data_IF_829962474188
#
_entry.id   IF_829962474188
#
_cell.length_a   1.000
_cell.length_b   1.000
_cell.length_c   1.000
_cell.angle_alpha   90.00
_cell.angle_beta   90.00
_cell.angle_gamma   90.00
#
_symmetry.space_group_name_H-M   'P 1'
#
loop_
_entity.id
_entity.type
_entity.pdbx_description
1 polymer ?
#
# COMPACT_ATOMS: atom_id res chain seq x y z
N UNK A 1 0.36 3.76 -30.34
CA UNK A 1 -0.38 2.25 -30.15
C UNK A 1 -1.34 3.05 -29.28
N UNK A 2 -2.81 2.64 -29.75
CA UNK A 2 -3.87 3.41 -29.03
C UNK A 2 -4.61 2.22 -27.75
N UNK A 3 -4.37 2.56 -26.58
CA UNK A 3 -5.41 2.14 -25.41
C UNK A 3 -5.85 2.64 -24.92
N UNK A 4 -6.85 2.07 -23.95
CA UNK A 4 -7.64 2.54 -22.82
C UNK A 4 -7.05 2.41 -21.67
N UNK A 5 -7.43 3.39 -20.84
CA UNK A 5 -7.11 3.35 -18.93
C UNK A 5 -8.06 3.45 -18.62
N UNK A 6 -8.47 2.85 -17.97
CA UNK A 6 -9.56 2.39 -16.61
C UNK A 6 -8.59 2.61 -15.44
N UNK A 7 -9.32 3.27 -14.51
CA UNK A 7 -8.93 3.42 -13.18
C UNK A 7 -8.82 4.81 -12.22
N UNK A 8 -9.30 4.63 -11.28
CA UNK A 8 -9.79 5.98 -9.80
C UNK A 8 -8.50 6.52 -10.24
N UNK A 9 -8.79 8.17 -9.95
CA UNK A 9 -8.14 8.94 -9.40
C UNK A 9 -8.47 9.60 -8.57
N UNK A 10 -7.79 9.54 -7.53
CA UNK A 10 -8.51 9.87 -6.15
C UNK A 10 -7.01 9.70 -4.44
N UNK A 11 -7.29 10.13 -3.83
CA UNK A 11 -6.77 10.51 -2.39
C UNK A 11 -6.22 8.80 -2.07
N UNK A 12 -6.89 7.75 -1.94
CA UNK A 12 -7.20 6.34 -1.61
C UNK A 12 -5.66 5.53 -2.31
N UNK A 13 -4.96 4.71 -1.78
CA UNK A 13 -4.24 3.70 -2.46
C UNK A 13 -4.52 3.13 -3.97
N UNK A 14 -5.44 3.07 -4.19
CA UNK A 14 -5.20 2.85 -5.92
C UNK A 14 -5.44 3.93 -6.49
N UNK A 15 -5.51 5.11 -6.06
CA UNK A 15 -5.55 6.36 -7.12
C UNK A 15 -4.22 7.04 -6.84
N UNK A 16 -3.51 6.48 -5.87
CA UNK A 16 -2.11 6.84 -5.56
C UNK A 16 -1.44 6.29 -6.85
N UNK A 17 -1.60 4.61 -6.88
CA UNK A 17 -1.16 3.80 -7.64
C UNK A 17 -1.17 4.60 -9.14
N UNK A 18 -2.72 4.56 -9.74
CA UNK A 18 -2.94 5.26 -10.55
C UNK A 18 -2.33 6.33 -11.33
N UNK A 19 -1.85 7.65 -10.50
CA UNK A 19 -1.16 8.88 -10.45
C UNK A 19 -0.16 8.90 -10.58
N UNK A 20 0.97 7.56 -10.06
CA UNK A 20 1.80 7.60 -10.42
C UNK A 20 1.60 6.64 -12.01
N UNK A 21 1.32 5.62 -12.32
CA UNK A 21 1.28 5.12 -13.84
C UNK A 21 1.03 6.59 -14.66
N UNK A 22 0.02 7.09 -14.52
CA UNK A 22 -0.82 8.40 -15.56
C UNK A 22 0.94 9.41 -15.77
N UNK A 23 1.68 9.64 -14.37
CA UNK A 23 2.74 10.21 -14.66
C UNK A 23 3.98 10.18 -15.34
N UNK A 24 4.17 8.43 -15.16
CA UNK A 24 4.97 7.82 -16.13
C UNK A 24 4.53 7.64 -17.57
N UNK A 25 3.64 7.33 -18.16
CA UNK A 25 2.63 7.45 -19.19
C UNK A 25 2.72 9.20 -19.68
N UNK A 26 2.65 9.73 -19.23
CA UNK A 26 3.15 11.15 -19.05
C UNK A 26 4.29 11.61 -19.90
N UNK A 27 5.17 10.85 -19.26
CA UNK A 27 6.61 11.90 -19.12
C UNK A 27 7.10 10.72 -20.28
N UNK A 28 6.66 9.91 -20.70
CA UNK A 28 6.80 8.51 -21.72
C UNK A 28 6.11 9.43 -23.40
N UNK A 29 5.54 10.38 -23.03
CA UNK A 29 4.62 10.99 -24.63
C UNK A 29 3.84 10.35 -25.08
N UNK A 30 3.05 9.78 -23.97
CA UNK A 30 1.48 8.70 -24.85
C UNK A 30 0.78 9.36 -24.21
N UNK A 31 -0.16 9.33 -25.47
CA UNK A 31 -1.81 10.20 -25.31
C UNK A 31 -2.82 8.58 -25.23
N UNK A 32 -2.84 8.02 -24.41
CA UNK A 32 -4.11 6.82 -24.24
C UNK A 32 -5.79 7.72 -23.64
N UNK A 33 -6.68 6.79 -24.10
CA UNK A 33 -7.80 7.25 -23.81
C UNK A 33 -8.04 7.04 -22.50
N UNK A 34 -8.74 7.80 -21.30
CA UNK A 34 -8.74 7.32 -20.44
C UNK A 34 -10.13 7.32 -19.88
N UNK A 35 -10.93 6.46 -19.02
CA UNK A 35 -12.21 6.49 -18.40
C UNK A 35 -11.67 6.45 -17.01
N UNK A 36 -11.97 7.25 -15.73
CA UNK A 36 -11.78 7.79 -14.65
C UNK A 36 -13.11 6.55 -14.03
N UNK A 37 -12.48 6.20 -12.89
CA UNK A 37 -13.48 5.37 -12.47
C UNK A 37 -13.66 5.77 -10.97
N UNK A 38 -15.43 6.62 -11.25
CA UNK A 38 -15.42 7.64 -10.02
C UNK A 38 -15.08 8.87 -10.36
N UNK A 39 -15.43 10.02 -9.17
CA UNK A 39 -14.64 11.50 -9.58
C UNK A 39 -13.05 11.23 -9.62
N UNK A 40 -13.06 12.60 -10.51
CA UNK A 40 -11.46 12.27 -10.26
C UNK A 40 -11.16 13.81 -9.53
N UNK A 41 -10.40 13.19 -8.21
CA UNK A 41 -9.59 14.45 -7.64
C UNK A 41 -7.93 14.22 -7.47
N UNK A 42 -7.58 15.03 -7.43
CA UNK A 42 -5.99 15.37 -7.53
C UNK A 42 -5.53 16.35 -6.18
N UNK A 43 -6.35 16.14 -5.49
CA UNK A 43 -6.20 17.10 -4.38
C UNK A 43 -5.17 16.98 -3.37
N UNK A 44 -3.92 15.68 -3.79
CA UNK A 44 -3.48 15.08 -2.44
C UNK A 44 -2.08 14.86 -3.27
N UNK A 45 -2.25 15.47 -4.65
CA UNK A 45 -1.13 15.83 -5.51
C UNK A 45 -0.28 17.35 -5.82
N UNK A 46 0.64 17.74 -5.92
CA UNK A 46 1.20 18.86 -6.32
C UNK A 46 0.97 19.10 -7.96
N UNK A 47 0.31 19.60 -8.45
CA UNK A 47 -0.41 19.80 -9.84
C UNK A 47 0.05 20.66 -10.35
N UNK A 48 0.93 19.97 -11.64
CA UNK A 48 1.17 20.71 -12.81
C UNK A 48 0.58 20.64 -13.63
N UNK A 49 0.13 21.93 -14.18
CA UNK A 49 -0.72 22.35 -15.27
C UNK A 49 -0.82 21.73 -17.14
N UNK A 50 0.62 21.48 -17.00
CA UNK A 50 0.75 20.35 -18.29
C UNK A 50 0.05 19.58 -17.94
N UNK A 51 0.75 18.71 -16.67
CA UNK A 51 -0.04 17.22 -16.62
C UNK A 51 -1.42 17.12 -16.79
N UNK A 52 -1.83 18.27 -15.82
CA UNK A 52 -3.42 18.17 -15.73
C UNK A 52 -4.42 18.71 -17.29
N UNK A 53 -3.91 19.42 -18.46
CA UNK A 53 -3.92 19.34 -19.79
C UNK A 53 -4.15 17.99 -20.22
N UNK A 54 -3.27 17.58 -20.29
CA UNK A 54 -2.71 16.29 -21.21
C UNK A 54 -3.87 15.27 -20.28
N UNK A 55 -4.46 15.11 -18.81
CA UNK A 55 -5.10 14.37 -18.29
C UNK A 55 -6.20 14.29 -18.82
N UNK A 56 -6.79 15.74 -18.71
CA UNK A 56 -7.96 16.68 -19.11
C UNK A 56 -8.21 16.23 -21.09
N UNK A 57 -7.21 15.98 -21.62
CA UNK A 57 -7.45 15.73 -23.14
C UNK A 57 -7.05 13.85 -23.08
N UNK A 58 -6.44 13.36 -22.32
CA UNK A 58 -7.37 11.67 -22.44
C UNK A 58 -8.38 11.32 -22.05
N UNK A 59 -8.80 12.10 -21.46
CA UNK A 59 -10.32 11.87 -20.74
C UNK A 59 -11.02 12.45 -22.08
N UNK A 60 -11.32 13.58 -22.39
CA UNK A 60 -11.88 13.74 -23.76
C UNK A 60 -11.69 13.23 -24.92
N UNK A 61 -10.48 12.43 -25.08
CA UNK A 61 -10.68 11.45 -26.22
C UNK A 61 -11.20 10.02 -25.85
N UNK A 62 -11.32 10.17 -24.42
CA UNK A 62 -12.15 8.40 -24.37
C UNK A 62 -13.81 8.34 -24.67
N UNK A 63 -14.03 10.38 -24.61
CA UNK A 63 -15.71 10.07 -25.39
C UNK A 63 -15.82 10.20 -26.67
N UNK A 64 -14.70 10.31 -27.44
CA UNK A 64 -14.80 10.44 -28.86
C UNK A 64 -14.08 9.21 -29.68
N UNK A 65 -13.49 8.63 -29.36
CA UNK A 65 -12.34 7.71 -29.91
C UNK A 65 -12.97 6.36 -29.36
N UNK A 66 -13.62 6.26 -28.05
CA UNK A 66 -14.03 4.69 -27.40
C UNK A 66 -13.92 3.62 -28.39
N UNK A 67 -13.56 2.61 -28.26
CA UNK A 67 -13.87 1.13 -29.04
C UNK A 67 -13.80 0.43 -28.34
N UNK A 68 -14.52 -1.08 -28.37
CA UNK A 68 -14.16 -2.57 -27.41
C UNK A 68 -12.93 -3.16 -28.23
N UNK A 69 -12.69 -2.42 -29.40
CA UNK A 69 -11.86 -2.96 -30.20
C UNK A 69 -10.00 -2.55 -29.24
N UNK A 70 -10.33 -1.37 -29.06
CA UNK A 70 -9.09 -0.59 -28.04
C UNK A 70 -8.69 -1.66 -27.01
N UNK A 71 -7.66 -2.05 -26.43
CA UNK A 71 -7.14 -3.00 -24.78
C UNK A 71 -7.25 -1.88 -24.44
N UNK A 72 -7.41 -2.56 -22.96
CA UNK A 72 -8.06 -1.94 -21.90
C UNK A 72 -7.11 -2.02 -20.77
N UNK A 73 -6.23 -1.62 -20.01
CA UNK A 73 -5.36 -1.51 -18.97
C UNK A 73 -6.44 -0.87 -17.80
N UNK A 74 -7.14 -1.92 -16.94
CA UNK A 74 -8.06 -1.69 -15.85
C UNK A 74 -7.77 -1.85 -14.40
N UNK A 75 -7.28 -0.53 -13.45
CA UNK A 75 -7.03 -0.47 -12.07
C UNK A 75 -7.87 -0.83 -11.29
N UNK A 76 -8.50 -1.86 -10.72
CA UNK A 76 -9.71 -1.76 -10.14
C UNK A 76 -9.52 -3.45 -8.94
N UNK A 77 -10.50 -3.36 -7.68
CA UNK A 77 -10.84 -4.62 -7.09
C UNK A 77 -11.70 -5.49 -7.98
N UNK A 78 -11.11 -6.64 -7.86
CA UNK A 78 -11.76 -7.67 -8.37
C UNK A 78 -13.16 -8.10 -8.29
N UNK A 79 -14.02 -7.28 -6.86
CA UNK A 79 -15.23 -7.18 -6.52
C UNK A 79 -15.97 -6.15 -7.47
N UNK A 80 -15.09 -5.40 -8.02
CA UNK A 80 -15.95 -4.26 -9.48
C UNK A 80 -15.72 -4.98 -11.07
N UNK A 81 -14.93 -6.16 -10.82
CA UNK A 81 -13.63 -5.76 -12.15
C UNK A 81 -15.07 -6.58 -13.55
N UNK A 82 -15.93 -6.98 -13.09
CA UNK A 82 -17.01 -8.44 -13.62
C UNK A 82 -17.24 -7.98 -15.20
N UNK A 83 -17.11 -6.46 -14.95
CA UNK A 83 -17.28 -6.04 -16.31
C UNK A 83 -16.11 -5.50 -17.22
N UNK A 84 -15.84 -5.92 -18.38
CA UNK A 84 -15.49 -5.79 -19.58
C UNK A 84 -15.47 -4.28 -20.06
N UNK A 85 -14.49 -2.95 -20.40
CA UNK A 85 -15.07 -2.00 -21.22
C UNK A 85 -14.24 -2.27 -22.98
N UNK A 86 -13.66 -3.57 -22.99
CA UNK A 86 -12.78 -4.12 -24.08
C UNK A 86 -12.89 -5.46 -24.52
N UNK A 87 -12.34 -5.86 -25.50
CA UNK A 87 -12.57 -7.34 -25.43
C UNK A 87 -10.95 -7.70 -24.95
N UNK A 88 -10.00 -6.96 -25.27
CA UNK A 88 -8.75 -7.06 -24.30
C UNK A 88 -8.69 -6.21 -23.07
N UNK A 89 -8.70 -6.73 -22.10
CA UNK A 89 -8.38 -5.95 -20.86
C UNK A 89 -7.42 -6.63 -20.12
N UNK A 90 -6.45 -6.10 -19.31
CA UNK A 90 -5.93 -5.87 -18.79
C UNK A 90 -5.93 -5.65 -17.46
N UNK A 91 -6.37 -6.49 -16.41
CA UNK A 91 -7.01 -6.05 -14.77
C UNK A 91 -5.31 -6.35 -14.09
N UNK A 92 -5.35 -4.92 -13.44
CA UNK A 92 -4.28 -4.83 -12.47
C UNK A 92 -5.07 -4.67 -11.26
N UNK A 93 -4.92 -5.60 -10.31
CA UNK A 93 -5.99 -5.70 -8.85
C UNK A 93 -4.79 -6.43 -8.16
N UNK A 94 -5.32 -6.27 -6.71
CA UNK A 94 -5.08 -5.97 -5.52
C UNK A 94 -5.51 -7.20 -4.55
N UNK A 95 -4.80 -8.39 -3.95
CA UNK A 95 -5.87 -9.50 -3.73
C UNK A 95 -4.78 -9.73 -2.14
N UNK A 96 -5.69 -9.77 -1.10
CA UNK A 96 -4.84 -10.25 0.09
C UNK A 96 -5.71 -10.92 1.25
N UNK A 97 -6.02 -11.87 0.70
CA UNK A 97 -6.59 -12.87 1.40
C UNK A 97 -5.82 -14.31 0.31
N UNK A 98 -6.21 -15.71 0.87
CA UNK A 98 -5.59 -16.83 0.63
C UNK A 98 -6.72 -18.19 -0.08
N UNK A 99 -7.70 -17.19 0.13
CA UNK A 99 -9.09 -18.56 -0.39
C UNK A 99 -9.75 -17.24 -1.59
N UNK A 100 -9.58 -17.41 -2.93
CA UNK A 100 -10.22 -16.90 -3.99
C UNK A 100 -11.24 -17.56 -3.96
N UNK A 101 -12.74 -17.10 -4.01
CA UNK A 101 -14.16 -17.22 -4.28
C UNK A 101 -14.13 -18.05 -5.93
N UNK A 102 -15.34 -18.67 -6.04
CA UNK A 102 -15.04 -19.26 -7.17
C UNK A 102 -15.51 -17.38 -8.49
N UNK A 103 -16.88 -16.91 -7.84
CA UNK A 103 -16.67 -15.58 -8.47
C UNK A 103 -15.54 -14.65 -8.48
N UNK A 104 -14.80 -14.45 -7.59
CA UNK A 104 -13.23 -13.83 -8.26
C UNK A 104 -12.48 -14.77 -9.35
N UNK A 105 -12.46 -16.23 -9.08
CA UNK A 105 -11.69 -16.71 -10.00
C UNK A 105 -12.52 -16.86 -11.71
N UNK A 106 -13.58 -16.40 -11.85
CA UNK A 106 -14.13 -16.10 -12.86
C UNK A 106 -13.90 -14.95 -13.27
N UNK A 107 -13.85 -13.80 -12.67
CA UNK A 107 -13.02 -12.83 -12.94
C UNK A 107 -11.70 -12.46 -13.48
N UNK A 108 -10.98 -13.62 -12.48
CA UNK A 108 -9.70 -13.18 -12.94
C UNK A 108 -9.35 -14.03 -14.49
N UNK A 109 -9.80 -15.00 -14.99
CA UNK A 109 -9.79 -15.74 -15.33
C UNK A 109 -10.44 -15.28 -17.09
N UNK A 110 -11.68 -14.19 -16.84
CA UNK A 110 -12.10 -12.99 -18.19
C UNK A 110 -10.97 -12.19 -18.51
N UNK A 111 -10.13 -11.99 -17.80
CA UNK A 111 -9.14 -11.38 -18.19
C UNK A 111 -8.00 -11.52 -18.21
N UNK A 112 -6.91 -10.58 -18.66
CA UNK A 112 -5.50 -10.75 -18.85
C UNK A 112 -4.44 -10.37 -17.25
N UNK A 113 -5.02 -11.01 -16.67
CA UNK A 113 -4.89 -10.70 -15.10
C UNK A 113 -3.37 -10.33 -14.05
N UNK A 114 -3.29 -9.40 -13.83
CA UNK A 114 -1.96 -9.15 -13.09
C UNK A 114 -1.79 -8.65 -11.80
N UNK A 115 -1.27 -9.39 -10.95
CA UNK A 115 -0.91 -9.01 -9.60
C UNK A 115 0.37 -8.21 -9.35
N UNK A 116 0.47 -7.59 -8.31
CA UNK A 116 1.46 -6.69 -8.18
C UNK A 116 2.54 -7.43 -7.13
N UNK A 117 1.81 -8.66 -6.25
CA UNK A 117 3.01 -9.29 -5.61
C UNK A 117 3.04 -11.19 -5.93
N UNK A 118 4.50 -11.82 -5.43
CA UNK A 118 4.21 -13.82 -5.89
C UNK A 118 3.01 -13.88 -4.95
N UNK A 119 3.12 -13.67 -3.76
CA UNK A 119 1.47 -14.23 -3.36
C UNK A 119 0.55 -14.29 -3.51
N UNK A 120 -0.10 -13.71 -4.01
CA UNK A 120 -1.24 -13.23 -5.08
C UNK A 120 -1.44 -14.03 -6.10
N UNK A 121 0.12 -14.67 -6.65
CA UNK A 121 0.22 -14.83 -8.34
C UNK A 121 -0.34 -16.69 -7.71
N UNK A 122 0.71 -16.71 -6.78
CA UNK A 122 0.52 -18.29 -6.01
C UNK A 122 -0.80 -18.97 -5.12
N UNK A 123 -1.43 -17.70 -4.55
CA UNK A 123 -3.02 -18.40 -4.63
C UNK A 123 -3.85 -18.38 -6.01
N UNK A 124 -3.69 -17.86 -6.78
CA UNK A 124 -4.38 -18.39 -8.03
C UNK A 124 -3.95 -19.53 -8.78
N UNK A 125 -3.02 -19.55 -8.85
CA UNK A 125 -2.05 -20.38 -9.37
C UNK A 125 -2.15 -21.88 -8.31
N UNK A 126 -2.51 -21.81 -7.62
CA UNK A 126 -2.79 -22.86 -6.51
C UNK A 126 -4.28 -23.47 -6.31
N UNK A 127 -5.37 -22.73 -7.78
CA UNK A 127 -6.51 -22.83 -7.80
C UNK A 127 -6.23 -22.96 -9.11
N UNK A 128 -5.62 -23.38 -10.15
CA UNK A 128 -5.15 -23.71 -11.81
C UNK A 128 -5.26 -22.32 -12.06
N UNK A 129 -5.26 -20.80 -11.57
CA UNK A 129 -5.37 -20.24 -12.86
C UNK A 129 -3.83 -18.93 -12.80
N UNK A 130 -3.76 -18.99 -14.00
CA UNK A 130 -2.62 -18.34 -14.75
C UNK A 130 -2.63 -17.06 -14.00
N UNK A 131 -1.60 -16.47 -14.02
CA UNK A 131 -1.82 -14.60 -13.69
C UNK A 131 -0.61 -14.13 -13.94
N UNK A 132 -0.36 -12.84 -14.31
CA UNK A 132 1.28 -12.18 -14.59
C UNK A 132 1.46 -11.62 -13.40
N UNK A 133 2.35 -11.40 -13.15
CA UNK A 133 3.20 -10.84 -11.65
C UNK A 133 4.05 -9.76 -12.68
N UNK A 134 3.76 -8.59 -12.27
CA UNK A 134 3.87 -7.23 -12.52
C UNK A 134 4.42 -6.33 -11.15
N UNK A 135 5.46 -6.37 -10.18
CA UNK A 135 5.39 -5.34 -9.25
C UNK A 135 5.03 -3.62 -9.23
N UNK A 136 4.94 -3.21 -8.06
CA UNK A 136 4.47 -2.10 -7.78
C UNK A 136 6.29 -0.71 -7.92
N UNK A 137 6.57 0.28 -8.54
CA UNK A 137 7.29 1.35 -8.26
C UNK A 137 7.58 1.64 -7.52
N UNK A 138 8.48 2.26 -6.87
CA UNK A 138 8.54 3.66 -6.26
C UNK A 138 8.72 4.98 -6.81
N UNK A 139 7.51 5.63 -5.95
CA UNK A 139 6.87 6.85 -6.53
C UNK A 139 7.90 7.89 -5.84
N UNK A 140 9.07 8.49 -6.43
CA UNK A 140 10.19 9.13 -6.92
C UNK A 140 9.54 10.40 -6.70
N UNK A 141 8.69 10.70 -7.09
CA UNK A 141 8.02 12.69 -6.89
C UNK A 141 6.95 12.64 -5.61
N UNK A 142 6.16 11.91 -5.37
CA UNK A 142 6.01 11.82 -3.76
C UNK A 142 6.47 11.57 -2.58
N UNK A 143 7.20 10.57 -2.69
CA UNK A 143 8.17 10.22 -1.67
C UNK A 143 10.12 10.40 -2.00
N UNK A 144 10.60 10.92 -1.40
CA UNK A 144 12.23 11.44 -1.12
C UNK A 144 12.76 11.81 0.36
N UNK A 145 13.94 11.29 0.58
CA UNK A 145 14.19 11.28 1.70
C UNK A 145 15.08 12.89 1.82
N UNK A 146 14.26 13.31 3.07
CA UNK A 146 14.26 15.05 3.47
C UNK A 146 16.24 14.85 4.05
N UNK A 147 16.58 16.14 3.74
CA UNK A 147 17.67 16.12 4.83
C UNK A 147 17.30 17.60 6.21
N UNK A 148 15.94 17.07 7.27
CA UNK A 148 15.86 17.46 8.23
C UNK A 148 15.54 16.68 9.25
N UNK A 149 16.06 18.01 9.95
CA UNK A 149 16.21 17.58 12.08
C UNK A 149 13.93 17.41 12.34
N UNK A 150 13.84 16.47 12.72
CA UNK A 150 12.59 16.85 13.31
C UNK A 150 12.38 16.61 14.73
N UNK A 151 13.36 16.31 15.70
CA UNK A 151 13.67 16.65 16.80
C UNK A 151 14.36 16.28 17.71
N UNK A 152 14.69 17.38 18.25
CA UNK A 152 16.08 18.48 19.19
C UNK A 152 17.20 16.85 19.88
N UNK A 153 15.92 16.09 20.43
CA UNK A 153 16.80 15.00 20.73
C UNK A 153 17.51 14.00 20.07
N UNK A 154 18.16 12.70 20.44
CA UNK A 154 18.54 11.47 19.59
C UNK A 154 17.62 9.92 19.71
N UNK A 155 16.22 10.72 20.39
CA UNK A 155 15.00 9.55 20.42
C UNK A 155 14.86 8.75 19.04
N UNK A 156 14.73 7.25 19.26
CA UNK A 156 14.25 6.82 17.92
C UNK A 156 13.23 6.63 17.54
N UNK A 157 12.43 7.30 17.00
CA UNK A 157 10.85 6.92 16.29
C UNK A 157 10.56 6.57 15.40
N UNK A 158 9.45 5.46 15.74
CA UNK A 158 8.70 4.37 15.27
C UNK A 158 7.46 5.18 14.61
N UNK A 159 7.33 5.10 13.54
CA UNK A 159 5.72 5.03 12.57
C UNK A 159 5.12 4.22 12.20
N UNK A 160 3.78 4.38 12.55
CA UNK A 160 2.66 3.49 12.16
C UNK A 160 1.54 3.98 11.65
N UNK A 161 1.28 3.52 10.25
CA UNK A 161 0.56 4.03 9.51
C UNK A 161 -0.63 3.40 8.52
N UNK A 162 -1.48 3.36 7.66
CA UNK A 162 -2.29 2.85 6.87
C UNK A 162 -4.08 3.01 7.41
N UNK A 163 -4.68 3.10 6.93
CA UNK A 163 -6.15 2.76 6.77
C UNK A 163 -6.12 1.47 8.28
N UNK A 164 -7.52 2.27 9.01
CA UNK A 164 -7.71 1.58 10.36
C UNK A 164 -9.12 0.22 9.98
N UNK A 165 -8.29 -0.73 10.18
CA UNK A 165 -8.83 -2.23 9.83
C UNK A 165 -8.42 -3.18 10.65
N UNK A 166 -9.04 -3.93 10.93
CA UNK A 166 -9.17 -5.36 11.68
C UNK A 166 -7.33 -6.35 10.61
N UNK A 167 -7.28 -6.11 9.65
CA UNK A 167 -6.09 -6.93 8.93
C UNK A 167 -4.93 -6.15 9.66
N UNK A 168 -5.26 -4.92 9.59
CA UNK A 168 -3.78 -4.06 9.55
C UNK A 168 -3.40 -3.66 11.32
N UNK A 169 -3.93 -4.39 12.31
CA UNK A 169 -3.71 -4.36 13.50
C UNK A 169 -3.12 -3.75 14.46
N UNK A 170 -3.26 -2.20 13.52
CA UNK A 170 -2.75 -1.08 14.44
C UNK A 170 -2.95 -1.16 16.02
N UNK A 171 -4.40 -1.13 16.66
CA UNK A 171 -4.65 -1.51 18.08
C UNK A 171 -3.93 -2.44 18.80
N UNK A 172 -3.76 -3.67 18.15
CA UNK A 172 -2.59 -4.80 19.00
C UNK A 172 -1.24 -3.94 19.25
N UNK A 173 -0.59 -3.62 17.98
CA UNK A 173 0.41 -2.94 17.79
C UNK A 173 0.72 -1.80 18.26
N UNK A 174 -0.17 -1.06 18.41
CA UNK A 174 -0.02 0.16 19.41
C UNK A 174 0.34 -0.10 21.00
N UNK A 175 -0.94 -1.14 21.39
CA UNK A 175 -1.09 -1.92 22.66
C UNK A 175 0.63 -2.61 22.93
N UNK A 176 0.66 -3.18 22.02
CA UNK A 176 2.40 -4.15 22.03
C UNK A 176 3.21 -3.13 22.67
N UNK A 177 3.28 -2.20 21.75
CA UNK A 177 4.03 -1.16 21.60
C UNK A 177 4.08 -0.57 22.36
N UNK A 178 3.47 -0.27 23.57
CA UNK A 178 3.38 0.72 24.40
C UNK A 178 3.48 0.13 25.97
N UNK A 179 3.02 -1.32 25.68
CA UNK A 179 3.36 -1.78 27.09
C UNK A 179 5.13 -2.21 26.94
N UNK A 180 5.58 -2.14 26.35
CA UNK A 180 7.22 -2.31 26.29
C UNK A 180 7.87 -0.87 26.11
N UNK A 181 7.78 -0.14 25.44
CA UNK A 181 8.04 1.29 25.30
C UNK A 181 7.85 2.55 25.70
N UNK A 182 6.60 2.22 26.57
CA UNK A 182 5.68 3.29 26.86
C UNK A 182 6.05 3.96 28.11
N UNK A 183 6.51 5.71 27.89
CA UNK A 183 6.84 6.48 28.91
C UNK A 183 8.60 6.00 29.27
N UNK A 184 9.16 5.68 27.89
CA UNK A 184 10.38 5.97 27.57
C UNK A 184 11.06 6.93 26.89
N UNK A 185 11.48 7.72 27.10
CA UNK A 185 11.83 9.34 26.39
C UNK A 185 13.37 8.67 25.24
N UNK A 186 13.45 7.44 25.01
CA UNK A 186 14.27 7.28 24.05
C UNK A 186 13.66 6.94 22.86
N UNK A 187 12.64 6.31 23.02
CA UNK A 187 11.48 6.22 22.11
C UNK A 187 10.40 6.83 21.72
N UNK A 188 9.85 7.16 20.69
CA UNK A 188 8.66 7.59 20.58
C UNK A 188 7.91 6.60 19.49
N UNK A 189 6.52 6.79 19.28
CA UNK A 189 5.45 6.07 18.32
C UNK A 189 4.57 7.05 17.54
N UNK A 190 4.60 7.33 16.45
CA UNK A 190 3.85 8.17 15.99
C UNK A 190 2.61 7.28 14.95
N UNK A 191 1.44 7.44 15.08
CA UNK A 191 0.73 6.47 14.75
C UNK A 191 -0.35 7.67 13.63
N UNK A 192 -0.09 7.67 12.23
CA UNK A 192 -0.84 8.39 11.51
C UNK A 192 -1.79 7.04 10.77
N UNK A 193 -2.53 6.74 11.45
CA UNK A 193 -3.67 5.60 11.50
C UNK A 193 -5.29 6.14 11.37
N UNK A 194 -5.99 6.06 10.16
CA UNK A 194 -7.31 7.03 9.65
C UNK A 194 -8.01 5.88 8.93
N UNK A 195 -9.36 6.04 9.19
CA UNK A 195 -10.30 5.26 8.31
C UNK A 195 -11.17 6.30 7.69
N UNK A 196 -11.07 6.32 6.78
CA UNK A 196 -12.33 7.47 5.95
C UNK A 196 -13.55 7.51 5.83
N UNK A 197 -13.84 6.05 6.10
CA UNK A 197 -15.50 5.47 6.57
C UNK A 197 -15.89 5.81 7.82
N UNK A 198 -15.16 6.01 8.88
CA UNK A 198 -15.54 6.12 9.74
C UNK A 198 -15.42 7.75 9.97
N UNK A 199 -16.17 7.81 11.56
CA UNK A 199 -16.35 9.60 11.71
C UNK A 199 -15.00 9.55 12.48
N UNK A 200 -14.80 11.49 12.80
CA UNK A 200 -13.37 11.61 13.70
C UNK A 200 -13.35 11.29 14.69
N UNK A 201 -14.67 10.97 15.16
CA UNK A 201 -14.95 10.23 17.02
C UNK A 201 -14.16 8.75 17.02
N UNK A 202 -14.83 8.49 15.98
CA UNK A 202 -15.19 6.75 15.95
C UNK A 202 -13.51 6.02 15.48
N UNK A 203 -12.47 7.20 14.96
CA UNK A 203 -11.46 6.24 14.53
C UNK A 203 -10.67 6.82 15.81
N UNK A 204 -11.07 8.12 16.51
CA UNK A 204 -10.31 8.47 18.07
C UNK A 204 -10.68 6.95 18.85
N UNK A 205 -11.53 7.08 18.86
CA UNK A 205 -12.49 5.33 19.75
C UNK A 205 -11.16 4.46 19.73
N UNK A 206 -11.22 4.25 18.26
CA UNK A 206 -10.25 2.97 18.17
C UNK A 206 -9.10 2.94 18.32
N UNK A 207 -8.19 4.09 17.88
CA UNK A 207 -7.31 4.50 18.49
C UNK A 207 -6.54 4.50 19.90
N UNK A 208 -7.52 4.87 20.76
CA UNK A 208 -7.64 5.37 22.18
C UNK A 208 -7.84 3.51 22.67
N UNK A 209 -8.45 2.70 22.13
CA UNK A 209 -8.84 1.32 22.35
C UNK A 209 -7.02 0.77 22.77
N UNK A 210 -6.32 1.10 21.86
CA UNK A 210 -4.82 0.36 21.81
C UNK A 210 -4.07 1.19 23.19
N UNK A 211 -4.18 2.50 23.84
CA UNK A 211 -3.83 3.18 25.45
C UNK A 211 -4.52 2.40 26.66
N UNK A 212 -5.64 1.55 26.18
CA UNK A 212 -6.02 0.94 27.89
C UNK A 212 -5.92 1.80 28.51
N UNK A 213 -6.99 3.23 28.15
CA UNK A 213 -7.49 4.17 29.57
C UNK A 213 -5.99 4.69 30.05
N UNK A 214 -4.65 4.28 29.53
CA UNK A 214 -3.57 5.35 30.34
C UNK A 214 -3.04 6.41 29.21
N UNK A 215 -1.99 7.44 29.86
CA UNK A 215 -1.96 8.30 28.88
C UNK A 215 -0.21 8.05 28.69
N UNK A 216 0.45 8.69 27.56
CA UNK A 216 1.76 7.89 26.80
C UNK A 216 2.54 9.17 26.33
N UNK A 217 3.72 9.89 27.23
CA UNK A 217 3.64 11.33 26.49
C UNK A 217 4.45 10.65 25.26
N UNK A 218 5.07 9.74 25.06
CA UNK A 218 6.12 9.09 23.50
C UNK A 218 4.57 8.61 22.60
N UNK A 219 3.90 8.95 22.94
CA UNK A 219 2.97 8.98 21.91
C UNK A 219 2.09 9.46 21.29
N UNK A 220 1.85 9.70 19.91
CA UNK A 220 1.33 10.54 19.08
C UNK A 220 0.31 10.39 18.28
N UNK A 221 -1.08 10.12 18.59
CA UNK A 221 -2.14 10.05 17.06
C UNK A 221 -1.66 11.01 16.16
N UNK A 222 -1.00 10.93 15.05
CA UNK A 222 -1.35 11.80 13.89
C UNK A 222 -2.37 12.04 12.81
N UNK A 223 -2.75 13.50 12.90
CA UNK A 223 -4.08 13.65 11.95
C UNK A 223 -3.72 13.40 10.72
N UNK A 224 -4.51 13.17 9.68
CA UNK A 224 -4.96 12.89 8.36
C UNK A 224 -4.22 14.02 7.62
N UNK A 225 -3.16 13.76 6.55
CA UNK A 225 -2.77 14.11 6.11
C UNK A 225 -3.36 14.34 4.52
N UNK A 226 -3.65 15.87 4.62
CA UNK A 226 -4.02 15.92 3.03
C UNK A 226 -3.39 16.21 1.63
N UNK A 227 -2.22 16.16 1.91
CA UNK A 227 -0.97 16.18 0.65
C UNK A 227 -0.08 14.72 0.69
N UNK A 228 0.21 14.58 -0.27
CA UNK A 228 1.52 13.33 -0.59
C UNK A 228 2.79 14.20 0.03
N UNK A 229 3.19 15.60 0.34
CA UNK A 229 4.15 16.41 0.81
C UNK A 229 4.03 16.17 2.03
N UNK A 230 2.80 16.51 2.68
CA UNK A 230 2.72 16.01 4.26
C UNK A 230 3.21 14.62 4.99
N UNK A 231 2.64 13.35 4.18
CA UNK A 231 2.97 12.50 3.97
C UNK A 231 4.36 12.14 4.12
N UNK A 232 4.89 12.57 2.88
CA UNK A 232 6.37 12.27 2.99
C UNK A 232 7.41 12.90 3.80
N UNK A 233 6.87 14.25 4.58
CA UNK A 233 7.54 14.44 5.56
C UNK A 233 7.47 13.58 6.96
N UNK A 234 6.14 13.12 7.30
CA UNK A 234 5.84 11.77 8.32
C UNK A 234 6.76 10.85 8.00
N UNK A 235 6.30 10.18 6.88
CA UNK A 235 7.67 9.29 6.92
C UNK A 235 9.31 9.29 7.02
N UNK A 236 9.48 10.92 6.54
CA UNK A 236 11.11 11.32 7.34
C UNK A 236 11.23 11.60 8.56
N UNK A 237 10.34 11.79 9.68
CA UNK A 237 10.08 12.08 10.78
C UNK A 237 10.85 10.59 11.46
N UNK A 238 10.00 9.74 11.59
CA UNK A 238 10.29 8.05 11.58
C UNK A 238 11.70 7.83 10.91
N UNK A 239 12.59 6.81 11.97
CA UNK A 239 13.78 5.85 11.90
C UNK A 239 13.31 4.90 11.78
N UNK A 240 12.04 4.11 11.63
CA UNK A 240 11.75 2.56 11.91
C UNK A 240 9.90 3.16 11.52
N UNK A 241 9.76 2.18 10.10
CA UNK A 241 8.37 1.97 10.17
C UNK A 241 7.75 0.46 10.79
N UNK A 242 6.79 0.80 11.26
CA UNK A 242 5.92 -0.89 11.64
C UNK A 242 5.01 -1.33 10.30
N UNK A 243 5.64 -2.67 9.90
CA UNK A 243 4.19 -2.91 9.00
C UNK A 243 4.50 -4.63 9.55
N UNK A 244 3.02 -4.67 10.36
CA UNK A 244 2.51 -5.78 11.07
C UNK A 244 1.28 -6.27 10.48
N UNK A 245 0.78 -5.60 8.86
CA UNK A 245 -0.35 -5.91 8.37
C UNK A 245 -0.69 -7.19 8.02
N UNK A 246 -1.53 -8.11 8.43
CA UNK A 246 -2.34 -9.70 8.15
C UNK A 246 -2.27 -10.06 6.94
N UNK A 247 -2.75 -8.51 5.63
CA UNK A 247 -2.81 -9.20 4.37
C UNK A 247 -2.55 -7.63 3.82
N UNK A 248 -1.69 -7.74 2.51
CA UNK A 248 -1.59 -6.33 2.18
C UNK A 248 -1.41 -6.84 0.03
N UNK A 249 -1.65 -6.44 -0.58
CA UNK A 249 -1.25 -6.31 -2.19
C UNK A 249 -0.02 -5.67 -2.36
N UNK A 250 0.47 -4.39 -1.56
CA UNK A 250 1.75 -4.03 -1.84
C UNK A 250 2.53 -3.45 -0.39
N UNK A 251 1.74 -2.78 0.51
CA UNK A 251 2.35 -2.28 1.48
C UNK A 251 2.64 -0.74 1.19
N UNK A 252 2.49 0.10 0.28
CA UNK A 252 2.91 1.27 0.03
C UNK A 252 3.56 2.20 0.71
N UNK A 253 3.11 2.35 1.96
CA UNK A 253 3.72 3.16 3.45
C UNK A 253 5.05 2.51 3.90
N UNK A 254 4.99 1.28 4.08
CA UNK A 254 6.27 0.56 4.71
C UNK A 254 7.42 0.24 3.55
N UNK A 255 6.99 0.04 2.37
CA UNK A 255 7.75 -0.18 1.49
C UNK A 255 8.48 1.44 0.93
N UNK A 256 7.65 2.59 0.42
CA UNK A 256 8.36 3.94 0.47
C UNK A 256 9.13 4.09 1.89
N UNK A 257 8.68 4.08 2.80
CA UNK A 257 9.57 4.49 4.00
C UNK A 257 11.10 3.43 3.78
N UNK A 258 10.71 2.10 3.87
CA UNK A 258 12.11 1.66 3.44
C UNK A 258 12.67 2.10 2.35
N UNK A 259 12.36 1.96 0.81
CA UNK A 259 12.56 2.69 0.13
C UNK A 259 13.32 4.14 0.40
N UNK A 260 13.22 4.83 1.03
CA UNK A 260 13.63 6.44 1.22
C UNK A 260 15.13 5.74 2.26
N UNK A 261 15.05 4.80 2.72
CA UNK A 261 16.34 4.66 3.40
C UNK A 261 16.24 4.52 5.25
N UNK A 262 14.43 4.16 5.42
CA UNK A 262 14.15 3.73 6.85
C UNK A 262 14.12 2.23 6.90
N UNK A 263 14.72 2.00 8.71
CA UNK A 263 14.77 0.90 9.02
C UNK A 263 12.71 0.48 9.10
N UNK A 264 12.43 -1.14 9.37
CA UNK A 264 11.36 -1.35 9.34
C UNK A 264 11.15 -2.66 9.76
N UNK A 265 10.31 -3.12 10.59
CA UNK A 265 9.71 -4.47 11.39
C UNK A 265 8.62 -4.63 10.38
N UNK A 266 8.54 -5.42 9.83
CA UNK A 266 7.67 -6.39 9.01
C UNK A 266 7.46 -7.79 9.33
N UNK A 267 6.05 -7.72 9.01
CA UNK A 267 5.69 -9.19 8.96
C UNK A 267 5.94 -10.18 7.67
N UNK A 268 6.79 -11.21 7.86
CA UNK A 268 7.13 -12.43 6.94
C UNK A 268 6.21 -12.92 6.28
N UNK A 269 5.01 -11.67 5.79
CA UNK A 269 4.35 -12.73 4.93
C UNK A 269 3.84 -11.63 3.69
N UNK A 270 2.79 -12.16 2.60
CA UNK A 270 1.86 -11.72 1.42
C UNK A 270 2.91 -11.31 0.46
N UNK A 271 2.43 -9.91 0.26
CA UNK A 271 2.94 -8.85 -0.74
C UNK A 271 4.60 -7.93 -0.01
N UNK A 272 4.41 -8.43 1.29
CA UNK A 272 6.14 -7.94 1.96
C UNK A 272 6.70 -8.54 1.81
N UNK A 273 6.86 -9.83 1.07
CA UNK A 273 8.12 -11.06 1.06
C UNK A 273 8.23 -10.58 -0.52
N UNK A 274 7.49 -9.86 -1.10
CA UNK A 274 7.74 -9.59 -2.86
C UNK A 274 9.47 -8.17 -2.76
N UNK A 275 9.25 -7.36 -1.85
CA UNK A 275 10.40 -6.40 -1.71
C UNK A 275 11.22 -6.64 -0.56
N UNK A 276 10.81 -7.14 0.80
CA UNK A 276 11.36 -7.18 1.82
C UNK A 276 12.04 -8.38 1.60
N UNK A 277 13.27 -7.89 2.51
CA UNK A 277 14.50 -9.26 3.02
C UNK A 277 14.99 -8.89 3.91
N UNK A 278 15.60 -9.74 4.63
CA UNK A 278 16.41 -9.66 5.87
C UNK A 278 17.73 -8.74 5.69
N UNK A 279 17.92 -7.92 4.74
CA UNK A 279 19.10 -7.21 4.65
C UNK A 279 18.68 -6.16 4.91
N UNK A 280 17.30 -5.41 4.07
CA UNK A 280 16.77 -4.48 4.23
C UNK A 280 15.14 -4.14 5.16
N UNK A 281 14.89 -5.40 5.31
CA UNK A 281 14.19 -5.09 6.72
C UNK A 281 14.09 -5.97 7.92
N UNK A 282 13.57 -5.98 8.85
CA UNK A 282 13.60 -7.12 10.09
C UNK A 282 12.39 -7.65 10.34
N UNK A 283 12.27 -9.17 10.03
CA UNK A 283 11.43 -9.28 10.24
C UNK A 283 10.98 -10.34 11.13
N UNK A 284 9.35 -10.31 11.56
CA UNK A 284 8.71 -11.08 12.26
C UNK A 284 8.26 -12.38 11.72
N UNK A 285 8.15 -13.73 11.95
CA UNK A 285 7.43 -14.85 11.44
C UNK A 285 6.58 -14.72 12.01
N UNK A 286 5.50 -14.77 10.65
CA UNK A 286 3.66 -15.30 11.23
C UNK A 286 3.87 -17.01 11.97
N UNK A 287 2.89 -16.64 12.84
CA UNK A 287 2.19 -18.05 12.94
C UNK A 287 2.03 -18.74 12.28
N UNK A 288 1.70 -20.34 12.52
CA UNK A 288 1.32 -21.25 11.55
C UNK A 288 -0.40 -21.21 11.45
N UNK A 289 -0.99 -20.78 12.32
CA UNK A 289 -2.39 -20.42 13.00
C UNK A 289 -2.46 -19.14 11.77
N UNK A 290 -3.88 -19.05 11.12
CA UNK A 290 -4.24 -18.07 10.55
C UNK A 290 -5.13 -17.72 11.28
N UNK A 291 -5.94 -16.15 10.92
CA UNK A 291 -7.08 -15.91 11.58
C UNK A 291 -7.75 -15.49 10.17
N UNK A 292 -9.47 -16.14 10.90
CA UNK A 292 -10.71 -15.31 10.03
C UNK A 292 -10.35 -14.04 9.23
N UNK A 293 -10.72 -13.85 8.24
CA UNK A 293 -10.74 -12.65 7.78
C UNK A 293 -11.85 -11.61 7.94
N UNK A 294 -12.87 -12.12 8.87
CA UNK A 294 -13.94 -11.52 8.93
C UNK A 294 -14.43 -10.33 9.97
N UNK A 295 -14.66 -9.03 9.49
CA UNK A 295 -14.60 -7.97 10.36
C UNK A 295 -16.00 -7.21 10.97
N UNK A 296 -16.90 -7.95 9.61
CA UNK A 296 -18.23 -7.57 9.34
C UNK A 296 -18.37 -5.98 8.60
N UNK A 297 -17.47 -5.25 8.42
CA UNK A 297 -16.92 -3.95 7.38
C UNK A 297 -17.17 -4.39 5.96
N UNK A 298 -15.94 -4.40 5.77
CA UNK A 298 -15.13 -5.00 4.84
C UNK A 298 -15.17 -6.09 4.12
N UNK A 299 -15.23 -7.30 5.14
CA UNK A 299 -14.62 -8.81 5.02
C UNK A 299 -16.35 -9.20 5.10
N UNK A 300 -17.43 -10.06 4.73
CA UNK A 300 -18.41 -10.49 5.77
C UNK A 300 -18.38 -11.90 5.32
N UNK A 301 -18.62 -13.05 5.90
CA UNK A 301 -18.81 -14.04 5.85
C UNK A 301 -19.54 -14.19 4.59
N UNK A 302 -19.52 -15.62 3.74
CA UNK A 302 -20.25 -15.72 2.66
C UNK A 302 -20.84 -14.88 1.55
N UNK A 303 -20.02 -13.68 1.89
CA UNK A 303 -20.02 -12.68 0.36
C UNK A 303 -19.63 -13.48 -0.49
N UNK A 304 -19.65 -13.14 -1.82
CA UNK A 304 -19.27 -13.75 -3.17
C UNK A 304 -17.28 -13.19 -3.45
N UNK A 305 -17.38 -12.17 -2.67
CA UNK A 305 -15.82 -11.92 -2.37
C UNK A 305 -15.60 -11.94 -1.08
N UNK A 306 -13.75 -11.67 -1.09
CA UNK A 306 -13.02 -11.52 0.07
C UNK A 306 -13.24 -12.49 1.46
N UNK A 307 -13.06 -13.66 0.87
CA UNK A 307 -13.27 -14.79 1.19
C UNK A 307 -11.91 -15.37 2.11
N UNK A 308 -11.59 -15.88 3.07
CA UNK A 308 -10.41 -16.95 3.46
C UNK A 308 -9.79 -16.15 4.93
N UNK A 309 -8.41 -16.28 4.88
CA UNK A 309 -8.04 -15.85 6.49
C UNK A 309 -6.76 -14.63 6.13
N UNK A 310 -6.43 -13.76 7.33
CA UNK A 310 -5.25 -13.31 7.22
C UNK A 310 -4.07 -14.17 7.84
N UNK A 311 -2.79 -13.82 7.91
CA UNK A 311 -1.67 -14.09 9.03
C UNK A 311 -1.80 -13.36 10.02
N UNK A 312 -1.41 -14.43 10.92
CA UNK A 312 -1.11 -14.18 12.28
C UNK A 312 0.40 -13.92 13.14
N UNK A 313 0.50 -13.34 14.35
CA UNK A 313 2.15 -13.14 14.64
C UNK A 313 1.85 -13.25 15.79
N UNK A 314 2.86 -13.28 16.27
CA UNK A 314 3.27 -13.50 18.06
C UNK A 314 3.55 -11.90 18.31
N UNK A 315 3.00 -11.72 19.93
CA UNK A 315 3.61 -10.28 19.95
C UNK A 315 5.20 -9.78 20.78
N UNK A 316 5.57 -10.67 21.42
CA UNK A 316 6.87 -11.12 21.60
C UNK A 316 7.76 -11.21 20.44
N UNK A 317 7.08 -11.84 19.77
CA UNK A 317 8.01 -11.93 18.73
C UNK A 317 8.55 -10.30 17.07
N UNK A 318 6.50 -9.82 17.64
CA UNK A 318 6.98 -8.06 17.02
C UNK A 318 7.85 -7.23 18.40
N UNK A 319 8.32 -7.39 19.44
CA UNK A 319 8.85 -6.19 20.11
C UNK A 319 10.13 -6.74 19.86
N UNK A 320 10.69 -8.45 19.92
CA UNK A 320 11.64 -8.74 19.60
C UNK A 320 12.64 -8.07 18.01
N UNK A 321 11.45 -8.09 17.12
CA UNK A 321 11.54 -7.50 16.11
C UNK A 321 11.49 -5.78 15.98
N UNK A 322 10.87 -5.23 17.08
CA UNK A 322 11.49 -3.81 17.84
C UNK A 322 12.93 -3.79 18.05
N UNK A 323 13.13 -4.09 18.94
CA UNK A 323 14.74 -4.29 19.65
C UNK A 323 15.75 -4.47 18.70
N UNK A 324 15.51 -5.66 17.76
CA UNK A 324 16.17 -5.78 16.57
C UNK A 324 16.59 -4.51 15.45
N UNK A 325 15.59 -3.70 15.23
CA UNK A 325 15.17 -2.50 14.62
C UNK A 325 16.14 -1.44 15.19
N UNK A 326 15.90 -1.32 16.54
CA UNK A 326 16.37 -0.10 17.08
C UNK A 326 18.28 -0.74 17.25
N UNK A 327 18.47 -1.64 17.18
CA UNK A 327 20.12 -1.58 17.32
C UNK A 327 20.76 -1.46 16.35
N UNK A 328 19.98 -1.39 14.53
CA UNK A 328 19.89 -1.34 13.02
C UNK A 328 20.10 0.38 13.28
N UNK A 329 18.89 1.26 13.86
CA UNK A 329 19.16 2.35 14.13
C UNK A 329 20.46 3.10 14.56
N UNK A 330 20.41 2.42 15.46
CA UNK A 330 22.04 2.73 16.26
C UNK A 330 23.21 2.36 15.96
N UNK A 331 23.18 1.46 15.28
CA UNK A 331 24.17 0.94 14.31
C UNK A 331 24.29 2.25 13.02
N UNK A 332 23.42 2.31 12.24
CA UNK A 332 23.57 3.36 11.24
C UNK A 332 22.19 4.04 10.97
N UNK A 333 21.44 5.41 11.11
CA UNK A 333 20.32 5.75 11.13
C UNK A 333 19.83 5.36 9.37
N UNK A 334 20.31 4.71 8.80
CA UNK A 334 20.10 5.32 7.52
C UNK A 334 20.31 3.40 6.68
N UNK A 335 18.73 3.02 6.32
CA UNK A 335 18.94 1.64 5.84
C UNK A 335 19.51 1.96 4.37
N UNK A 336 20.60 1.30 4.56
CA UNK A 336 21.24 1.18 2.96
C UNK A 336 21.06 0.30 2.15
N UNK A 337 20.80 -0.64 2.82
CA UNK A 337 20.42 -1.64 1.35
C UNK A 337 19.04 -1.47 1.19
N UNK A 338 17.76 -0.76 2.17
CA UNK A 338 16.49 -0.02 1.23
C UNK A 338 16.39 0.90 0.31
N UNK A 339 17.57 1.40 0.14
CA UNK A 339 17.69 2.55 -0.88
C UNK A 339 17.58 2.03 -1.98
N UNK A 340 18.60 0.45 -1.98
CA UNK A 340 18.51 0.05 -3.18
C UNK A 340 16.67 -0.30 -4.04
N UNK A 341 15.89 -0.39 -3.14
CA UNK A 341 14.51 -0.59 -3.71
C UNK A 341 14.05 0.31 -4.98
N UNK A 342 14.45 1.89 -4.86
CA UNK A 342 14.32 2.57 -5.93
C UNK A 342 14.73 1.92 -7.27
N UNK A 343 15.46 1.80 -7.59
CA UNK A 343 16.26 1.25 -8.65
C UNK A 343 15.31 -0.54 -9.17
N UNK A 344 15.29 -1.05 -8.30
CA UNK A 344 14.66 -2.28 -8.31
C UNK A 344 13.67 -2.20 -8.85
N UNK A 345 12.71 -1.33 -8.11
CA UNK A 345 11.46 -1.21 -8.08
C UNK A 345 11.14 -0.50 -8.75
N UNK A 346 10.81 0.32 -10.26
CA UNK A 346 10.31 1.63 -10.68
C UNK A 346 8.91 1.56 -11.41
N UNK A 347 8.60 2.91 -11.44
CA UNK A 347 6.66 3.26 -12.15
C UNK A 347 6.82 2.86 -13.87
N UNK A 348 8.48 2.95 -14.08
CA UNK A 348 8.57 2.69 -15.57
C UNK A 348 8.38 1.44 -16.17
N UNK A 349 9.06 0.38 -15.39
CA UNK A 349 9.33 -0.97 -14.96
C UNK A 349 8.01 -1.27 -15.03
N UNK A 350 7.44 -1.03 -14.22
CA UNK A 350 5.82 -1.37 -14.01
C UNK A 350 4.63 -1.00 -15.30
N UNK A 351 5.20 0.17 -16.09
CA UNK A 351 4.14 0.44 -16.93
C UNK A 351 4.90 -0.37 -18.11
N UNK A 352 5.86 -0.50 -18.29
CA UNK A 352 6.78 -0.92 -19.88
C UNK A 352 5.96 -2.13 -19.57
N UNK A 353 5.83 -3.24 -18.37
CA UNK A 353 5.33 -4.21 -18.36
C UNK A 353 3.93 -4.33 -18.75
N UNK A 354 2.85 -3.44 -18.09
CA UNK A 354 1.89 -3.31 -18.66
C UNK A 354 1.65 -3.13 -19.91
N UNK A 355 2.54 -2.25 -20.79
CA UNK A 355 2.34 -1.69 -21.55
C UNK A 355 2.88 -3.09 -23.22
N UNK A 356 3.69 -3.91 -22.68
CA UNK A 356 4.20 -5.32 -23.15
C UNK A 356 2.90 -6.67 -23.08
N UNK A 357 2.01 -6.16 -22.50
CA UNK A 357 0.53 -6.87 -22.59
C UNK A 357 -0.82 -6.55 -23.46
N UNK A 358 -0.25 -4.86 -23.82
CA UNK A 358 -1.56 -4.84 -24.64
C UNK A 358 -0.99 -5.56 -26.56
#
# INVERSE_FOLDING_TARGET
MDFTLNLPINSVSFGQVSFAILREIYQKGLNPSLLPIGNVDLSTHEQDTDFVNWLNSCITKYYFHHSRDIPCIKLWHLSGSHESISKKQILVSFYELDSPTIYEQNIVKGNVTVFTNKYTVDVFEKVGIETNYIPLGFDNKSFCKLDKKYFDDDRITFNLCGKIERRKNQVRVIRSWLKRFGNDKRYSLQAACFNPFLSKEDNAKVINSGLDGKSYFNFNSVEWMQKNSMFNDFVNSGDIIIGMSSGEGWGIPEFSSVAIGKHSVILNAHAYQTWANNKNSVFVEPKEEKIECYDNIFFKKGMTTNQGNYFNYDEDAFIEGCEKAIARVQSNRVNIEGLKLQEEFSYAKTVEGLLNLL
#
